data_IF_043166100953
#
_entry.id   IF_043166100953
#
_cell.length_a   1.000
_cell.length_b   1.000
_cell.length_c   1.000
_cell.angle_alpha   90.00
_cell.angle_beta   90.00
_cell.angle_gamma   90.00
#
_symmetry.space_group_name_H-M   'P 1'
#
loop_
_entity.id
_entity.type
_entity.pdbx_description
1 polymer ?
#
# COMPACT_ATOMS: atom_id res chain seq x y z
N UNK A 1 5.18 -4.70 11.98
CA UNK A 1 5.68 -4.03 10.85
C UNK A 1 5.34 -4.07 9.55
N UNK A 2 5.06 -2.15 9.25
CA UNK A 2 4.14 -2.27 8.42
C UNK A 2 4.98 -0.73 7.96
N UNK A 3 6.24 -1.04 6.79
CA UNK A 3 6.84 0.00 6.28
C UNK A 3 5.84 1.68 5.66
N UNK A 4 4.75 0.89 4.66
CA UNK A 4 3.26 1.68 4.64
C UNK A 4 3.29 2.47 5.08
N UNK A 5 3.32 2.92 6.77
CA UNK A 5 2.75 3.93 8.07
C UNK A 5 4.40 4.48 8.09
N UNK A 6 5.25 4.14 7.19
CA UNK A 6 6.16 5.75 6.89
C UNK A 6 5.92 7.03 5.65
N UNK A 7 5.08 6.27 4.74
CA UNK A 7 3.77 7.00 3.94
C UNK A 7 2.95 7.63 3.85
N UNK A 8 1.98 6.86 4.92
CA UNK A 8 0.95 7.76 5.46
C UNK A 8 1.76 8.86 5.76
N UNK A 9 1.54 10.23 5.64
CA UNK A 9 1.73 11.47 5.57
C UNK A 9 1.33 12.41 6.42
N UNK A 10 -0.18 12.28 6.57
CA UNK A 10 -1.21 13.11 6.87
C UNK A 10 -1.16 12.50 8.57
N UNK A 11 -1.30 11.47 8.58
CA UNK A 11 -1.65 10.88 9.75
C UNK A 11 -3.02 10.06 10.15
N UNK A 12 -3.56 10.37 8.89
CA UNK A 12 -4.72 10.00 9.00
C UNK A 12 -5.17 8.63 9.63
N UNK A 13 -4.07 7.65 9.26
CA UNK A 13 -4.26 5.99 9.74
C UNK A 13 -4.59 5.59 7.95
N UNK A 14 -5.04 5.69 6.96
CA UNK A 14 -5.03 5.44 5.99
C UNK A 14 -3.77 5.36 4.92
N UNK A 15 -3.90 4.90 3.96
CA UNK A 15 -2.84 5.00 2.75
C UNK A 15 -3.58 5.48 1.19
N UNK A 16 -3.42 6.74 0.42
CA UNK A 16 -4.21 7.25 -1.02
C UNK A 16 -3.13 6.37 -1.83
N UNK A 17 -3.65 6.11 -2.90
CA UNK A 17 -3.26 5.69 -4.10
C UNK A 17 -2.03 6.73 -4.24
N UNK A 18 -1.83 7.78 -4.07
CA UNK A 18 -0.29 8.66 -4.37
C UNK A 18 0.46 8.12 -3.42
N UNK A 19 0.26 7.92 -1.58
CA UNK A 19 1.48 7.54 -0.84
C UNK A 19 1.57 5.81 -0.87
N UNK A 20 0.67 5.07 -1.27
CA UNK A 20 0.94 3.73 -2.23
C UNK A 20 1.72 4.04 -3.10
N UNK A 21 1.72 4.61 -4.34
CA UNK A 21 2.22 5.20 -5.43
C UNK A 21 4.09 4.92 -5.14
N UNK A 22 4.64 6.43 -4.11
CA UNK A 22 5.42 6.84 -3.64
C UNK A 22 6.26 5.37 -2.41
N UNK A 23 5.19 4.59 -2.22
CA UNK A 23 5.89 3.34 -1.19
C UNK A 23 6.31 2.44 -1.87
N UNK A 24 5.61 2.00 -3.16
CA UNK A 24 6.29 1.10 -4.38
C UNK A 24 7.28 1.46 -4.71
N UNK A 25 7.28 2.93 -5.15
CA UNK A 25 8.53 3.24 -6.29
C UNK A 25 9.78 3.25 -5.13
N UNK A 26 9.89 3.38 -3.80
CA UNK A 26 10.89 3.58 -2.56
C UNK A 26 11.45 1.74 -2.37
N UNK A 27 10.57 0.99 -2.87
CA UNK A 27 11.13 -0.32 -2.85
C UNK A 27 11.36 -0.60 -4.30
N UNK A 28 11.88 0.01 -5.22
CA UNK A 28 12.48 -0.43 -6.60
C UNK A 28 11.44 -0.86 -7.48
N UNK A 29 10.22 -0.99 -7.59
CA UNK A 29 9.01 -1.31 -8.14
C UNK A 29 9.08 -0.30 -9.52
N UNK A 30 10.12 -1.41 -10.51
CA UNK A 30 9.57 -0.58 -11.80
C UNK A 30 8.39 -0.01 -12.39
N UNK A 31 7.18 -0.23 -12.07
CA UNK A 31 6.16 0.13 -12.31
C UNK A 31 5.13 0.44 -10.95
N UNK A 32 4.90 1.63 -10.13
CA UNK A 32 4.68 1.63 -8.97
C UNK A 32 3.08 2.20 -9.06
N UNK A 33 2.86 2.89 -9.71
CA UNK A 33 1.30 3.09 -10.15
C UNK A 33 0.42 1.91 -10.74
N UNK A 34 0.77 1.12 -10.94
CA UNK A 34 0.11 -0.19 -11.76
C UNK A 34 0.67 -1.00 -10.09
N UNK A 35 1.57 -1.28 -9.70
CA UNK A 35 1.47 -2.11 -8.45
C UNK A 35 0.25 -1.52 -7.34
N UNK A 36 0.61 -0.69 -7.10
CA UNK A 36 -0.32 0.69 -6.23
C UNK A 36 -1.60 -0.12 -6.64
N UNK A 37 -2.21 0.19 -8.16
CA UNK A 37 -3.26 0.18 -8.04
C UNK A 37 -3.89 -1.23 -8.09
N UNK A 38 -3.14 -2.30 -8.07
CA UNK A 38 -3.49 -3.48 -8.30
C UNK A 38 -3.13 -3.76 -6.73
N UNK A 39 -2.45 -3.25 -5.78
CA UNK A 39 -2.79 -3.66 -4.65
C UNK A 39 -3.88 -2.85 -4.04
N UNK A 40 -4.42 -1.63 -4.26
CA UNK A 40 -5.27 -1.04 -3.51
C UNK A 40 -6.62 -1.91 -4.01
N UNK A 41 -6.66 -2.35 -5.24
CA UNK A 41 -8.54 -2.85 -5.88
C UNK A 41 -8.12 -4.60 -5.05
N UNK A 42 -6.93 -5.05 -4.46
CA UNK A 42 -7.12 -5.93 -3.50
C UNK A 42 -7.28 -5.98 -2.31
N UNK A 43 -7.39 -4.92 -1.52
CA UNK A 43 -7.32 -4.61 -0.15
C UNK A 43 -8.27 -3.62 0.27
N UNK A 44 -8.56 -2.43 -0.85
CA UNK A 44 -9.82 -1.64 -0.64
C UNK A 44 -11.20 -2.35 -1.39
N UNK A 45 -11.60 -2.60 -0.23
CA UNK A 45 -13.15 -3.33 -0.30
C UNK A 45 -13.87 -2.67 0.15
N UNK A 46 -13.73 -1.62 0.77
CA UNK A 46 -15.23 -0.44 0.79
C UNK A 46 -15.09 0.23 -0.27
N UNK A 47 -14.51 0.31 -1.12
CA UNK A 47 -14.86 1.03 -2.84
C UNK A 47 -14.25 2.88 -2.48
N UNK A 48 -13.69 2.90 -1.49
CA UNK A 48 -13.27 4.53 -1.09
C UNK A 48 -11.78 5.05 -1.66
N UNK A 49 -11.37 4.07 -2.24
CA UNK A 49 -9.92 4.61 -3.45
C UNK A 49 -8.77 4.99 -2.38
N UNK A 50 -8.83 4.41 -1.04
CA UNK A 50 -7.41 4.83 -0.40
C UNK A 50 -7.09 3.27 0.36
N UNK A 51 -6.69 3.40 1.05
CA UNK A 51 -6.87 1.54 2.29
C UNK A 51 -6.81 2.28 3.75
N UNK A 52 -7.98 1.87 4.24
CA UNK A 52 -7.74 2.06 6.12
C UNK A 52 -6.88 1.12 6.36
N UNK A 53 -6.77 1.37 8.16
CA UNK A 53 -6.18 0.50 9.02
C UNK A 53 -5.99 -1.10 8.80
N UNK A 54 -7.74 -1.37 8.72
CA UNK A 54 -8.02 -3.13 8.16
C UNK A 54 -7.68 -3.49 7.49
N UNK A 55 -7.95 -2.32 6.15
CA UNK A 55 -7.37 -3.33 4.68
C UNK A 55 -5.96 -2.84 4.18
N UNK A 56 -5.30 -2.27 5.11
CA UNK A 56 -3.79 -1.92 5.30
C UNK A 56 -2.95 -3.54 5.71
N UNK A 57 -3.91 -4.08 6.65
CA UNK A 57 -3.78 -5.69 6.63
C UNK A 57 -3.39 -6.80 5.24
N UNK A 58 -4.31 -6.84 4.49
CA UNK A 58 -4.85 -7.22 3.92
C UNK A 58 -4.00 -6.86 2.23
N UNK A 59 -3.41 -5.31 2.16
CA UNK A 59 -2.37 -4.84 1.47
C UNK A 59 -0.69 -5.71 1.80
N UNK A 60 -0.56 -5.16 3.12
CA UNK A 60 0.26 -6.35 3.46
C UNK A 60 0.93 -7.52 3.69
N UNK A 61 -0.32 -8.41 4.00
CA UNK A 61 -0.34 -10.03 3.49
C UNK A 61 -0.11 -10.11 1.76
N UNK A 62 -0.64 -9.34 0.62
CA UNK A 62 -0.73 -9.28 -0.45
C UNK A 62 0.77 -8.49 -0.95
N UNK A 63 1.61 -8.14 -0.21
CA UNK A 63 2.63 -7.16 -0.53
C UNK A 63 3.50 -8.72 -0.19
N UNK A 64 3.51 -9.04 0.75
CA UNK A 64 4.41 -10.10 1.65
C UNK A 64 4.62 -11.23 0.54
N UNK A 65 2.83 -11.82 0.16
CA UNK A 65 2.32 -13.14 -0.49
C UNK A 65 3.04 -12.94 -2.30
N UNK A 66 3.45 -11.43 -2.27
CA UNK A 66 4.22 -11.50 -3.87
C UNK A 66 5.68 -11.34 -3.79
N UNK A 67 6.36 -11.66 -2.68
CA UNK A 67 8.19 -11.27 -3.11
C UNK A 67 8.57 -10.14 -1.76
N UNK A 68 7.71 -9.01 -1.96
CA UNK A 68 8.55 -7.74 -1.60
C UNK A 68 9.13 -7.91 -0.19
N UNK A 69 10.56 -8.19 0.40
CA UNK A 69 10.83 -7.66 1.81
C UNK A 69 10.92 -6.78 2.25
N UNK A 70 9.82 -6.43 3.32
CA UNK A 70 9.87 -5.44 4.23
C UNK A 70 10.87 -5.32 5.29
N UNK A 71 12.27 -4.60 4.65
CA UNK A 71 13.08 -4.43 5.56
C UNK A 71 13.02 -2.96 6.37
#
# INVERSE_FOLDING_TARGET
MAWLRRYDTDGDGRLTKQELQDAFKSLGSTFPAWRAWRALRHADANGDGCINEDELRELVKYVIKRGYALA
#
